data_IF_768292588063
#
_entry.id   IF_768292588063
#
_cell.length_a   1.000
_cell.length_b   1.000
_cell.length_c   1.000
_cell.angle_alpha   90.00
_cell.angle_beta   90.00
_cell.angle_gamma   90.00
#
_symmetry.space_group_name_H-M   'P 1'
#
loop_
_entity.id
_entity.type
_entity.pdbx_description
1 polymer ?
#
# COMPACT_ATOMS: atom_id res chain seq x y z
N UNK A 1 25.00 -9.32 1.17
CA UNK A 1 25.13 -7.84 0.56
C UNK A 1 24.16 -7.47 -0.41
N UNK A 2 24.17 -7.81 -1.89
CA UNK A 2 23.04 -7.34 -3.13
C UNK A 2 21.52 -7.28 -2.36
N UNK A 3 21.38 -8.46 -1.44
CA UNK A 3 19.73 -8.73 -1.66
C UNK A 3 19.70 -7.70 -0.15
N UNK A 4 20.13 -7.05 0.54
CA UNK A 4 20.15 -5.74 1.35
C UNK A 4 19.89 -4.43 0.49
N UNK A 5 20.96 -4.15 -0.51
CA UNK A 5 20.56 -3.12 -1.14
C UNK A 5 19.68 -3.36 -2.17
N UNK A 6 19.09 -4.01 -2.46
CA UNK A 6 17.44 -4.13 -3.55
C UNK A 6 16.62 -4.22 -2.54
N UNK A 7 16.33 -4.51 -1.01
CA UNK A 7 15.10 -4.03 -0.68
C UNK A 7 14.83 -2.57 -0.08
N UNK A 8 16.67 -1.93 0.08
CA UNK A 8 16.31 -0.61 0.75
C UNK A 8 16.01 0.20 -0.76
N UNK A 9 16.74 -0.19 -1.81
CA UNK A 9 16.30 0.47 -2.78
C UNK A 9 14.57 0.63 -3.85
N UNK A 10 14.31 -0.28 -3.60
CA UNK A 10 12.55 -0.94 -3.37
C UNK A 10 11.92 -0.13 -2.65
N UNK A 11 12.32 -0.01 -0.98
CA UNK A 11 11.23 0.42 0.38
C UNK A 11 11.37 2.11 -0.74
N UNK A 12 12.51 2.97 -0.84
CA UNK A 12 12.45 4.20 -1.43
C UNK A 12 11.72 4.26 -2.37
N UNK A 13 11.99 3.27 -3.69
CA UNK A 13 10.80 3.88 -4.96
C UNK A 13 9.52 3.71 -4.43
N UNK A 14 9.15 2.66 -3.53
CA UNK A 14 7.80 2.18 -3.59
C UNK A 14 7.30 3.39 -2.08
N UNK A 15 8.30 3.54 -1.58
CA UNK A 15 7.66 4.40 -0.80
C UNK A 15 7.36 6.41 -1.89
N UNK A 16 8.05 6.65 -2.52
CA UNK A 16 8.04 7.76 -4.02
C UNK A 16 6.63 7.58 -4.27
N UNK A 17 6.24 6.19 -4.93
CA UNK A 17 5.25 5.45 -5.36
C UNK A 17 3.84 6.16 -4.43
N UNK A 18 4.14 5.91 -3.34
CA UNK A 18 2.68 5.95 -2.71
C UNK A 18 2.08 7.49 -2.76
N UNK A 19 3.18 8.64 -3.21
CA UNK A 19 2.68 10.12 -3.10
C UNK A 19 1.58 10.11 -4.46
N UNK A 20 1.58 9.01 -5.34
CA UNK A 20 0.39 9.13 -6.54
C UNK A 20 -0.92 9.06 -6.02
N UNK A 21 -1.45 7.65 -5.33
CA UNK A 21 -2.36 7.57 -4.33
C UNK A 21 -2.84 8.24 -4.01
N UNK A 22 -2.07 8.66 -3.02
CA UNK A 22 -1.80 9.28 -1.50
C UNK A 22 -2.68 11.07 -2.02
N UNK A 23 -2.10 11.39 -3.17
CA UNK A 23 -2.22 12.71 -3.62
C UNK A 23 -4.10 12.41 -4.51
N UNK A 24 -4.26 11.52 -5.08
CA UNK A 24 -5.28 10.88 -6.06
C UNK A 24 -6.44 10.89 -5.00
N UNK A 25 -6.11 10.33 -3.31
CA UNK A 25 -6.86 10.35 -2.56
C UNK A 25 -8.09 11.34 -1.94
N UNK A 26 -6.91 12.36 -1.84
CA UNK A 26 -7.75 13.80 -1.92
C UNK A 26 -8.64 14.55 -3.14
N UNK A 27 -7.98 14.77 -4.21
CA UNK A 27 -8.53 14.95 -5.52
C UNK A 27 -10.07 13.90 -5.87
N UNK A 28 -10.18 12.49 -5.76
CA UNK A 28 -11.22 11.79 -5.96
C UNK A 28 -12.55 12.04 -4.82
N UNK A 29 -13.65 11.48 -5.80
CA UNK A 29 -14.84 11.03 -5.34
C UNK A 29 -15.17 10.36 -4.58
N UNK A 30 -15.85 10.03 -3.35
CA UNK A 30 -15.91 8.96 -2.36
C UNK A 30 -15.58 7.61 -2.29
N UNK A 31 -15.85 7.06 -3.65
CA UNK A 31 -15.65 5.73 -4.24
C UNK A 31 -14.19 5.49 -4.42
N UNK A 32 -13.76 6.52 -5.72
CA UNK A 32 -12.51 6.35 -5.73
C UNK A 32 -11.20 6.73 -4.58
N UNK A 33 -11.78 7.25 -3.66
CA UNK A 33 -11.14 8.55 -2.59
C UNK A 33 -10.86 7.05 -1.23
N UNK A 34 -11.72 6.04 -1.25
CA UNK A 34 -11.19 4.95 -0.25
C UNK A 34 -10.55 3.77 -1.02
N UNK A 35 -10.84 3.49 -2.98
CA UNK A 35 -9.49 2.81 -3.36
C UNK A 35 -8.09 3.47 -3.12
N UNK A 36 -7.95 4.48 -3.27
CA UNK A 36 -6.63 5.55 -3.20
C UNK A 36 -6.23 5.41 -2.23
N UNK A 37 -7.20 5.46 -1.01
CA UNK A 37 -6.19 5.41 0.49
C UNK A 37 -5.72 4.41 0.62
N UNK A 38 -6.47 3.07 0.74
CA UNK A 38 -6.35 1.95 0.43
C UNK A 38 -5.05 1.22 0.12
N UNK A 39 -4.80 1.93 -1.21
CA UNK A 39 -3.48 1.97 -2.16
C UNK A 39 -2.71 2.22 -1.13
N UNK A 40 -2.57 3.48 -0.85
CA UNK A 40 -1.61 4.37 -0.09
C UNK A 40 -1.24 4.01 1.21
N UNK A 41 -1.87 3.01 1.82
CA UNK A 41 -1.63 2.69 3.27
C UNK A 41 -0.74 1.18 2.97
N UNK A 42 -1.34 0.48 1.69
CA UNK A 42 -0.62 -1.02 1.57
C UNK A 42 0.77 -0.20 1.26
N UNK A 43 1.07 0.49 -0.04
CA UNK A 43 2.30 1.18 -0.21
C UNK A 43 2.92 1.70 0.77
N UNK A 44 2.45 2.57 1.59
CA UNK A 44 3.19 2.70 3.13
C UNK A 44 3.53 2.01 4.10
N UNK A 45 3.03 1.32 3.82
CA UNK A 45 3.32 -0.10 4.97
C UNK A 45 4.42 -0.66 4.65
N UNK A 46 3.78 -1.55 3.08
CA UNK A 46 4.98 -2.20 2.61
C UNK A 46 6.41 -1.72 2.04
N UNK A 47 6.64 -0.07 1.87
CA UNK A 47 7.89 0.10 1.85
C UNK A 47 8.46 0.54 3.50
N UNK A 48 7.27 0.88 3.94
CA UNK A 48 8.10 0.67 5.61
C UNK A 48 8.34 -0.55 6.24
N UNK A 49 7.94 -1.99 5.89
CA UNK A 49 8.65 -3.22 5.80
C UNK A 49 10.17 -3.16 5.07
N UNK A 50 10.34 -3.16 3.74
CA UNK A 50 11.70 -3.03 3.21
C UNK A 50 12.48 -2.10 3.63
N UNK A 51 12.19 -1.15 4.80
CA UNK A 51 12.86 -0.27 5.06
C UNK A 51 13.33 -0.23 6.38
N UNK A 52 12.60 -1.29 7.39
CA UNK A 52 12.81 -1.54 8.68
C UNK A 52 13.38 -2.16 8.72
N UNK A 53 13.15 -3.58 7.64
CA UNK A 53 13.70 -5.04 7.56
C UNK A 53 15.35 -5.00 7.44
N UNK A 54 15.88 -3.56 6.34
CA UNK A 54 17.41 -3.63 6.43
C UNK A 54 17.73 -2.51 7.36
N UNK A 55 17.10 -2.03 8.31
CA UNK A 55 17.84 -0.75 9.05
C UNK A 55 18.13 -1.78 10.38
N UNK A 56 18.34 -2.83 10.68
CA UNK A 56 18.23 -3.65 11.81
C UNK A 56 16.66 -4.16 12.53
N UNK A 57 15.84 -3.73 12.48
CA UNK A 57 14.20 -3.70 12.57
C UNK A 57 13.87 -4.30 12.20
N UNK A 58 14.29 -6.09 11.99
CA UNK A 58 13.73 -7.19 10.91
C UNK A 58 12.77 -7.72 12.07
N UNK A 59 12.41 -7.94 13.25
CA UNK A 59 11.12 -8.17 13.49
C UNK A 59 10.20 -6.96 13.19
N UNK A 60 10.29 -5.51 13.59
CA UNK A 60 8.76 -5.16 12.79
C UNK A 60 8.86 -4.96 11.53
N UNK A 61 9.28 -4.87 10.73
CA UNK A 61 9.31 -5.21 9.52
C UNK A 61 8.78 -6.30 8.96
N UNK A 62 9.21 -7.87 9.23
CA UNK A 62 8.53 -9.13 8.70
C UNK A 62 7.23 -9.40 10.12
N UNK A 63 7.12 -8.93 10.85
CA UNK A 63 6.11 -9.98 12.10
C UNK A 63 5.16 -8.60 11.81
N UNK A 64 5.13 -7.41 11.53
CA UNK A 64 4.31 -6.07 12.23
C UNK A 64 3.60 -6.02 10.40
N UNK A 65 4.61 -4.76 9.74
CA UNK A 65 4.80 -4.56 8.32
C UNK A 65 4.14 -5.26 7.38
N UNK A 66 5.03 -5.69 6.95
CA UNK A 66 4.70 -7.01 6.39
C UNK A 66 3.00 -7.61 6.21
N UNK A 67 2.63 -8.10 7.13
CA UNK A 67 1.45 -8.56 7.57
C UNK A 67 0.14 -7.43 7.41
N UNK A 68 0.47 -6.53 7.51
CA UNK A 68 0.07 -4.90 7.94
C UNK A 68 -0.34 -4.82 6.02
N UNK A 69 0.27 -5.00 5.36
CA UNK A 69 0.40 -4.80 4.04
C UNK A 69 -0.35 -5.39 3.13
N UNK A 70 -0.26 -6.55 3.39
CA UNK A 70 -1.19 -7.67 2.79
C UNK A 70 -2.60 -7.55 2.87
N UNK A 71 -2.87 -7.28 4.65
CA UNK A 71 -4.35 -6.62 4.93
C UNK A 71 -4.49 -6.06 4.27
N UNK A 72 -3.58 -4.74 4.47
CA UNK A 72 -4.43 -3.36 3.34
C UNK A 72 -4.72 -3.69 2.34
N UNK A 73 -4.19 -4.59 1.19
CA UNK A 73 -4.36 -5.32 -0.22
C UNK A 73 -5.78 -6.25 -0.38
N UNK A 74 -5.43 -6.96 0.58
CA UNK A 74 -7.23 -7.63 0.56
C UNK A 74 -8.22 -6.85 0.92
N UNK A 75 -8.06 -5.68 1.71
CA UNK A 75 -8.92 -4.88 2.26
C UNK A 75 -9.18 -3.98 0.70
N UNK A 76 -8.54 -3.61 0.66
CA UNK A 76 -8.84 -2.98 -1.18
C UNK A 76 -9.36 -3.92 -2.41
N UNK A 77 -8.91 -5.16 -2.11
CA UNK A 77 -9.68 -5.78 -3.32
C UNK A 77 -10.93 -6.21 -3.12
N UNK A 78 -11.37 -6.28 -1.62
CA UNK A 78 -12.61 -6.28 -0.88
C UNK A 78 -13.58 -5.21 -2.04
N UNK A 79 -13.13 -3.37 -1.08
CA UNK A 79 -13.56 -2.41 -1.72
C UNK A 79 -13.59 -2.05 -2.75
N UNK A 80 -12.75 -2.95 -4.11
CA UNK A 80 -12.67 -2.34 -5.12
C UNK A 80 -14.33 -3.87 -5.76
N UNK A 81 -14.49 -4.61 -5.66
CA UNK A 81 -15.25 -5.40 -5.84
C UNK A 81 -16.65 -4.90 -5.53
N UNK A 82 -17.25 -4.30 -4.14
CA UNK A 82 -17.91 -3.68 -3.70
C UNK A 82 -18.17 -2.15 -4.56
N UNK A 83 -17.41 -1.61 -5.41
CA UNK A 83 -17.42 -0.20 -6.10
C UNK A 83 -17.99 -0.63 -7.30
N UNK A 84 -17.38 -1.96 -8.12
CA UNK A 84 -17.70 -2.04 -9.29
C UNK A 84 -19.17 -2.79 -9.23
N UNK A 85 -19.29 -3.57 -8.34
CA UNK A 85 -20.93 -4.10 -8.73
C UNK A 85 -21.94 -2.69 -8.37
N UNK A 86 -21.63 -2.23 -7.71
CA UNK A 86 -22.08 -0.59 -7.18
C UNK A 86 -22.32 0.12 -8.80
N UNK A 87 -21.66 0.20 -9.30
CA UNK A 87 -21.46 0.60 -11.17
C UNK A 87 -22.27 -0.13 -11.87
N UNK A 88 -22.16 -1.28 -11.81
CA UNK A 88 -22.91 -2.55 -12.94
C UNK A 88 -24.64 -2.30 -12.85
N UNK A 89 -24.98 -1.97 -11.35
CA UNK A 89 -26.31 -1.87 -11.03
C UNK A 89 -26.59 -0.57 -11.50
N UNK A 90 -25.74 0.50 -11.41
CA UNK A 90 -26.39 2.01 -11.91
C UNK A 90 -26.40 2.21 -13.45
N UNK A 91 -25.56 1.86 -14.30
CA UNK A 91 -25.57 1.48 -15.57
C UNK A 91 -26.69 1.17 -16.51
#
# INVERSE_FOLDING_TARGET
>A
MIVHDINFVSGILILASSAVPLYLSFKLKKELRVLTMLLAVFLLSHATYHILSVSGFEFLGESVFEPVSVVALIIFGFAYLKTREKREVIT
#
